data_IF_816982306303
#
_entry.id   IF_816982306303
#
_cell.length_a   1.000
_cell.length_b   1.000
_cell.length_c   1.000
_cell.angle_alpha   90.00
_cell.angle_beta   90.00
_cell.angle_gamma   90.00
#
_symmetry.space_group_name_H-M   'P 1'
#
loop_
_entity.id
_entity.type
_entity.pdbx_description
1 polymer ?
#
# COMPACT_ATOMS: atom_id res chain seq x y z
N UNK A 1 11.46 1.67 -14.63
CA UNK A 1 10.89 2.59 -14.13
C UNK A 1 9.53 1.80 -13.32
N UNK A 2 8.87 2.07 -12.20
CA UNK A 2 8.36 1.63 -11.48
C UNK A 2 6.92 2.44 -12.17
N UNK A 3 5.87 1.58 -11.65
CA UNK A 3 4.71 1.75 -11.95
C UNK A 3 4.53 2.98 -10.53
N UNK A 4 2.95 3.89 -10.60
CA UNK A 4 2.70 5.14 -9.88
C UNK A 4 2.73 4.72 -8.80
N UNK A 5 1.43 3.34 -8.54
CA UNK A 5 1.10 2.86 -7.16
C UNK A 5 2.49 2.72 -6.16
N UNK A 6 3.47 1.53 -7.35
CA UNK A 6 4.24 1.11 -6.24
C UNK A 6 5.13 2.91 -5.77
N UNK A 7 5.81 3.29 -7.12
CA UNK A 7 6.08 4.97 -6.13
C UNK A 7 5.45 5.67 -5.30
N UNK A 8 4.35 5.90 -5.18
CA UNK A 8 3.77 6.74 -3.96
C UNK A 8 3.77 5.22 -2.84
N UNK A 9 3.67 4.44 -3.07
CA UNK A 9 3.86 3.24 -1.76
C UNK A 9 5.19 3.24 -1.69
N UNK A 10 6.15 3.37 -2.06
CA UNK A 10 7.74 3.93 -1.87
C UNK A 10 7.89 5.11 -1.16
N UNK A 11 7.60 5.70 -1.51
CA UNK A 11 7.38 7.48 -1.01
C UNK A 11 6.10 7.14 0.65
N UNK A 12 5.39 6.97 0.81
CA UNK A 12 4.80 7.08 1.88
C UNK A 12 5.58 5.86 2.85
N UNK A 13 6.09 5.02 2.46
CA UNK A 13 6.77 3.55 3.60
C UNK A 13 8.18 4.08 3.83
N UNK A 14 8.72 5.09 2.89
CA UNK A 14 10.44 5.84 3.79
C UNK A 14 9.89 6.79 4.40
N UNK A 15 9.04 7.48 4.45
CA UNK A 15 8.03 8.58 5.58
C UNK A 15 8.32 7.89 6.77
N UNK A 16 6.96 6.68 6.67
CA UNK A 16 6.73 6.03 7.43
C UNK A 16 8.12 5.62 9.05
N UNK A 17 8.75 4.59 7.69
CA UNK A 17 10.16 4.09 8.47
C UNK A 17 11.30 5.21 9.17
N UNK A 18 11.31 6.36 8.30
CA UNK A 18 12.00 7.48 8.93
C UNK A 18 11.19 7.69 10.22
N UNK A 19 10.33 8.13 9.99
CA UNK A 19 9.32 8.63 11.20
C UNK A 19 9.57 7.44 12.30
N UNK A 20 9.37 6.55 12.47
CA UNK A 20 9.19 5.34 13.15
C UNK A 20 10.88 5.18 13.63
N UNK A 21 11.57 6.00 13.43
CA UNK A 21 13.14 6.07 13.55
C UNK A 21 14.19 4.58 13.49
N UNK A 22 13.52 4.05 11.93
CA UNK A 22 13.89 2.99 11.62
C UNK A 22 14.84 3.09 10.42
N UNK A 23 15.53 2.46 9.57
CA UNK A 23 16.00 2.69 8.38
C UNK A 23 16.43 1.23 7.58
N UNK A 24 16.94 0.30 7.92
CA UNK A 24 17.27 -0.64 6.80
C UNK A 24 17.40 -1.88 7.67
N UNK A 25 16.58 -3.00 8.21
CA UNK A 25 16.47 -4.55 8.69
C UNK A 25 17.48 -5.50 8.41
N UNK A 26 18.15 -5.65 7.22
CA UNK A 26 19.16 -6.33 6.99
C UNK A 26 18.84 -7.74 6.52
N UNK A 27 17.84 -7.82 6.43
CA UNK A 27 17.32 -9.02 5.70
C UNK A 27 16.69 -9.79 7.05
N UNK A 28 16.43 -9.16 7.92
CA UNK A 28 15.51 -9.69 9.55
C UNK A 28 14.44 -10.20 9.00
N UNK A 29 13.99 -11.67 9.31
CA UNK A 29 13.02 -12.13 9.30
C UNK A 29 12.18 -12.18 10.19
N UNK A 30 12.20 -11.60 11.22
CA UNK A 30 10.89 -11.11 11.77
C UNK A 30 10.17 -9.45 11.50
N UNK A 31 10.87 -9.06 10.10
CA UNK A 31 10.56 -8.08 9.86
C UNK A 31 9.66 -8.29 8.17
N UNK A 32 8.38 -8.00 8.22
CA UNK A 32 7.23 -8.35 7.33
C UNK A 32 6.64 -6.66 6.52
N UNK A 33 6.96 -7.33 5.35
CA UNK A 33 5.59 -5.74 4.70
C UNK A 33 4.24 -6.51 4.17
N UNK A 34 3.43 -5.80 4.45
CA UNK A 34 1.66 -5.99 4.37
C UNK A 34 1.32 -4.82 2.88
N UNK A 35 0.99 -5.03 1.82
CA UNK A 35 0.73 -3.67 1.33
C UNK A 35 -0.57 -4.13 0.63
N UNK A 36 -1.80 -3.43 0.56
CA UNK A 36 -2.72 -2.79 0.12
C UNK A 36 -3.50 -2.55 -1.25
N UNK A 37 -3.98 -2.86 -2.45
CA UNK A 37 -4.08 -2.00 -3.02
C UNK A 37 -5.40 -2.46 -4.16
N UNK A 38 -6.14 -1.96 -4.55
CA UNK A 38 -7.35 -2.37 -5.23
C UNK A 38 -7.21 -2.45 -6.57
N UNK A 39 -6.35 -2.13 -7.03
CA UNK A 39 -6.06 -1.84 -9.04
C UNK A 39 -4.93 -2.37 -9.20
N UNK A 40 -3.60 -1.85 -8.25
CA UNK A 40 -2.39 -2.14 -8.41
C UNK A 40 -2.06 -1.25 -9.59
N UNK A 41 -1.30 -1.89 -10.52
CA UNK A 41 -0.64 -1.56 -11.56
C UNK A 41 -1.39 -1.04 -12.67
N UNK A 42 -2.69 -0.49 -12.33
CA UNK A 42 -3.86 0.00 -13.44
C UNK A 42 -3.31 1.16 -14.53
N UNK A 43 -2.36 2.00 -14.19
CA UNK A 43 -1.42 2.99 -14.78
C UNK A 43 -0.51 2.14 -15.91
N UNK A 44 0.41 1.22 -15.74
CA UNK A 44 1.03 0.15 -16.22
C UNK A 44 0.07 -0.45 -17.39
N UNK A 45 -1.50 -0.86 -17.11
CA UNK A 45 -2.51 -1.91 -18.05
C UNK A 45 -2.64 -0.84 -18.92
N UNK A 46 -3.23 0.34 -18.49
CA UNK A 46 -3.78 1.25 -19.76
C UNK A 46 -2.59 1.95 -20.53
N UNK A 47 -1.17 2.01 -20.33
CA UNK A 47 -0.05 2.27 -20.89
C UNK A 47 0.72 1.23 -22.44
N UNK A 48 0.09 -0.02 -21.66
CA UNK A 48 0.29 -1.24 -22.63
C UNK A 48 -0.70 -1.30 -23.63
N UNK A 49 -2.08 -0.93 -23.27
CA UNK A 49 -2.83 -0.50 -24.40
C UNK A 49 -2.98 0.48 -25.08
N UNK A 50 -2.80 1.59 -24.33
CA UNK A 50 -2.33 2.82 -25.10
C UNK A 50 -1.06 2.61 -26.26
N UNK A 51 0.25 2.20 -25.34
CA UNK A 51 1.74 2.51 -25.78
C UNK A 51 2.36 1.62 -26.58
N UNK A 52 1.86 0.47 -27.64
CA UNK A 52 2.22 -0.20 -28.17
C UNK A 52 2.91 -1.42 -27.80
N UNK A 53 1.96 -1.72 -26.54
CA UNK A 53 1.83 -3.69 -26.00
C UNK A 53 3.29 -3.51 -25.31
N UNK A 54 4.19 -2.67 -24.89
CA UNK A 54 5.71 -3.14 -24.20
C UNK A 54 5.54 -3.63 -23.20
N UNK A 55 5.91 -5.18 -23.14
CA UNK A 55 6.18 -6.28 -22.65
C UNK A 55 6.69 -5.80 -20.50
N UNK A 56 7.20 -4.95 -21.05
CA UNK A 56 7.49 -4.26 -19.31
C UNK A 56 6.66 -3.92 -18.59
N UNK A 57 5.79 -3.51 -19.20
CA UNK A 57 4.38 -2.85 -18.63
C UNK A 57 3.37 -4.27 -17.94
N UNK A 58 3.50 -5.17 -18.69
CA UNK A 58 2.82 -6.34 -18.35
C UNK A 58 3.18 -6.82 -16.86
N UNK A 59 4.57 -6.64 -16.45
CA UNK A 59 5.13 -7.00 -15.13
C UNK A 59 4.71 -5.95 -14.42
N UNK A 60 4.27 -5.18 -14.80
CA UNK A 60 3.90 -3.84 -13.70
C UNK A 60 2.39 -4.07 -13.09
N UNK A 61 1.66 -4.59 -14.01
CA UNK A 61 0.37 -4.45 -13.87
C UNK A 61 -0.06 -5.45 -12.26
N UNK A 62 0.53 -6.83 -12.27
CA UNK A 62 0.10 -7.04 -11.06
C UNK A 62 0.09 -5.96 -9.68
N UNK A 63 -0.64 -6.62 -8.72
CA UNK A 63 -0.18 -5.94 -7.09
C UNK A 63 0.75 -6.72 -6.29
N UNK A 64 1.36 -7.95 -6.82
CA UNK A 64 2.36 -8.66 -5.90
C UNK A 64 3.64 -7.29 -6.36
N UNK A 65 4.33 -6.66 -7.10
CA UNK A 65 5.37 -6.08 -7.29
C UNK A 65 5.58 -4.69 -6.32
N UNK A 66 3.84 -4.06 -5.98
CA UNK A 66 4.59 -3.13 -4.82
C UNK A 66 5.02 -3.72 -3.48
N UNK A 67 4.80 -4.66 -2.62
CA UNK A 67 4.65 -5.05 -1.32
C UNK A 67 6.49 -5.49 -1.93
N UNK A 68 6.57 -6.23 -2.64
CA UNK A 68 8.52 -6.98 -3.47
C UNK A 68 9.20 -5.56 -3.17
N UNK A 69 8.25 -4.43 -3.94
CA UNK A 69 9.58 -3.54 -3.81
C UNK A 69 9.64 -2.41 -2.66
N UNK A 70 8.77 -2.60 -1.68
CA UNK A 70 9.17 -2.08 -0.07
C UNK A 70 10.05 -2.65 0.65
N UNK A 71 9.66 -4.04 0.56
CA UNK A 71 10.67 -4.93 1.47
C UNK A 71 12.03 -4.85 0.49
N UNK A 72 12.09 -4.73 -0.81
CA UNK A 72 13.29 -4.45 -0.88
C UNK A 72 14.23 -3.00 -0.32
N UNK A 73 13.23 -1.85 -0.60
CA UNK A 73 13.80 -0.94 0.02
C UNK A 73 14.16 -0.64 1.47
N UNK A 74 13.44 -1.52 2.19
CA UNK A 74 13.98 -1.81 3.76
C UNK A 74 14.78 -2.94 3.86
N UNK A 75 14.90 -4.11 2.51
CA UNK A 75 15.43 -5.05 3.32
C UNK A 75 14.93 -5.71 4.53
N UNK A 76 13.54 -5.89 4.13
CA UNK A 76 12.83 -7.05 4.69
C UNK A 76 13.20 -8.18 4.75
N UNK A 77 13.41 -9.42 5.78
CA UNK A 77 13.59 -10.63 5.46
C UNK A 77 11.82 -11.69 6.14
N UNK A 78 10.46 -11.29 6.38
CA UNK A 78 9.94 -11.74 6.64
C UNK A 78 9.10 -12.07 5.65
N UNK A 79 7.47 -11.99 6.12
CA UNK A 79 6.30 -12.46 5.15
C UNK A 79 6.24 -11.25 4.27
N UNK A 80 6.13 -11.34 3.35
CA UNK A 80 5.38 -9.96 2.11
C UNK A 80 4.52 -10.54 1.33
N UNK A 81 3.46 -9.49 1.24
CA UNK A 81 2.73 -10.10 0.92
C UNK A 81 1.82 -8.66 0.15
N UNK A 82 0.96 -9.33 -0.75
CA UNK A 82 -0.36 -8.15 -1.06
C UNK A 82 -1.39 -8.39 -0.43
N UNK A 83 -2.37 -6.96 -0.22
CA UNK A 83 -3.80 -7.74 -0.06
C UNK A 83 -4.93 -7.30 -1.08
N UNK A 84 -5.42 -7.57 -2.10
CA UNK A 84 -6.49 -7.48 -2.80
C UNK A 84 -7.48 -7.72 -2.27
N UNK A 85 -8.33 -6.50 -1.83
CA UNK A 85 -9.83 -6.74 -1.27
C UNK A 85 -10.49 -5.16 -1.56
N UNK A 86 -10.50 -5.08 -2.75
CA UNK A 86 -10.85 -3.97 -2.65
C UNK A 86 -10.91 -2.30 -2.26
N UNK A 87 -11.74 -1.81 -1.89
CA UNK A 87 -11.63 -0.45 -0.73
C UNK A 87 -10.88 -0.74 0.48
N UNK A 88 -10.85 -1.83 0.80
CA UNK A 88 -10.85 -2.21 2.23
C UNK A 88 -9.36 -2.68 2.51
N UNK A 89 -8.95 -3.31 1.34
CA UNK A 89 -7.47 -3.79 0.97
C UNK A 89 -6.11 -3.31 2.15
N UNK A 90 -6.06 -1.68 1.95
CA UNK A 90 -5.50 -0.89 3.00
C UNK A 90 -5.87 -1.22 4.47
N UNK A 91 -6.87 -1.45 5.10
CA UNK A 91 -7.33 -1.83 6.34
C UNK A 91 -7.14 -3.51 6.84
N UNK A 92 -7.00 -3.78 5.83
CA UNK A 92 -7.29 -5.28 5.85
C UNK A 92 -5.52 -5.63 6.08
N UNK A 93 -4.88 -4.69 5.13
CA UNK A 93 -3.01 -4.84 5.70
C UNK A 93 -2.75 -4.45 7.19
N UNK A 94 -3.25 -3.48 7.67
CA UNK A 94 -2.97 -3.60 8.88
C UNK A 94 -3.59 -4.48 10.27
N UNK A 95 -4.30 -4.92 9.59
CA UNK A 95 -5.45 -5.87 10.18
C UNK A 95 -4.13 -7.41 10.21
N UNK A 96 -3.68 -7.80 9.27
CA UNK A 96 -3.14 -8.70 9.21
C UNK A 96 -1.91 -8.84 9.74
N UNK A 97 -1.32 -7.75 9.85
CA UNK A 97 -0.20 -6.78 10.50
C UNK A 97 -0.38 -7.35 12.03
N UNK A 98 -1.07 -6.99 12.29
CA UNK A 98 -1.77 -6.91 14.12
C UNK A 98 -1.79 -8.38 14.56
N UNK A 99 -2.25 -9.19 13.22
CA UNK A 99 -2.60 -11.02 13.20
C UNK A 99 -0.97 -11.58 13.09
N UNK A 100 -0.18 -11.12 12.41
CA UNK A 100 1.11 -11.62 12.22
C UNK A 100 2.09 -11.22 13.71
N UNK A 101 2.30 -10.25 14.23
CA UNK A 101 2.51 -9.67 15.63
C UNK A 101 2.01 -10.84 16.66
N UNK A 102 0.65 -10.46 16.84
CA UNK A 102 -0.08 -11.70 17.82
C UNK A 102 0.50 -12.88 17.63
N UNK A 103 0.58 -13.54 16.55
CA UNK A 103 0.90 -15.07 16.31
C UNK A 103 2.59 -15.31 16.58
N UNK A 104 3.03 -14.28 17.13
CA UNK A 104 4.74 -14.42 17.43
C UNK A 104 5.61 -14.55 15.93
N UNK A 105 5.00 -14.00 14.76
CA UNK A 105 5.66 -14.45 13.37
C UNK A 105 6.51 -13.06 13.14
N UNK A 106 6.12 -12.50 13.52
CA UNK A 106 6.73 -10.87 13.00
C UNK A 106 6.94 -10.02 14.69
N UNK A 107 7.83 -9.34 14.72
CA UNK A 107 8.42 -8.10 15.66
C UNK A 107 8.26 -6.40 14.96
N UNK A 108 8.19 -6.33 13.68
CA UNK A 108 7.96 -5.33 12.64
C UNK A 108 7.33 -5.36 11.51
N UNK A 109 6.29 -5.01 11.41
CA UNK A 109 5.56 -4.70 10.20
C UNK A 109 5.32 -3.95 9.92
N UNK A 110 5.76 -3.51 8.01
CA UNK A 110 4.74 -2.54 7.56
C UNK A 110 3.99 -2.54 6.85
N UNK A 111 3.00 -1.96 7.23
CA UNK A 111 2.16 -2.14 6.32
C UNK A 111 0.98 -0.70 6.01
N UNK A 112 -0.10 -1.18 5.05
CA UNK A 112 -0.43 0.02 4.22
C UNK A 112 -1.28 -0.12 2.64
N UNK A 113 -1.66 0.68 2.05
CA UNK A 113 -2.38 0.59 0.95
C UNK A 113 -2.00 1.63 0.04
N UNK A 114 -2.08 1.51 -1.25
CA UNK A 114 -1.78 2.43 -2.45
C UNK A 114 -2.66 2.44 -3.73
N UNK A 115 -2.99 3.64 -4.22
CA UNK A 115 -3.89 2.68 -5.55
C UNK A 115 -3.46 4.39 -6.43
N UNK A 116 -3.07 4.29 -7.46
CA UNK A 116 -2.87 5.44 -8.79
C UNK A 116 -4.61 5.21 -8.92
N UNK A 117 -4.28 6.74 -9.96
CA UNK A 117 -5.42 7.00 -10.58
C UNK A 117 -5.72 6.57 -11.90
N UNK A 118 -6.71 6.15 -11.94
CA UNK A 118 -6.61 5.70 -13.45
C UNK A 118 -7.77 5.36 -14.35
N UNK A 119 -8.09 5.29 -15.53
CA UNK A 119 -9.12 4.70 -16.08
C UNK A 119 -9.89 3.51 -16.18
N UNK A 120 -9.47 2.32 -15.49
CA UNK A 120 -10.13 1.54 -15.37
C UNK A 120 -11.32 1.37 -14.20
N UNK A 121 -10.85 1.99 -12.77
CA UNK A 121 -11.76 2.18 -11.59
C UNK A 121 -12.91 2.99 -12.19
N UNK A 122 -12.17 4.07 -12.68
CA UNK A 122 -12.97 5.38 -13.01
C UNK A 122 -14.40 4.79 -14.32
N UNK A 123 -13.53 4.38 -15.38
CA UNK A 123 -14.87 3.94 -16.04
C UNK A 123 -15.72 2.93 -15.48
N UNK A 124 -15.29 2.06 -14.25
CA UNK A 124 -16.36 1.28 -13.92
C UNK A 124 -17.10 2.01 -12.53
N UNK A 125 -16.88 2.65 -11.67
CA UNK A 125 -17.97 4.30 -11.30
C UNK A 125 -18.28 4.83 -11.89
N UNK A 126 -18.16 5.50 -13.28
CA UNK A 126 -19.21 6.11 -14.27
C UNK A 126 -20.09 5.10 -14.91
N UNK A 127 -19.98 3.83 -14.74
CA UNK A 127 -20.83 2.88 -15.74
C UNK A 127 -21.99 2.58 -14.61
N UNK A 128 -21.60 2.77 -12.94
CA UNK A 128 -22.48 2.57 -12.41
C UNK A 128 -23.32 4.14 -11.57
N UNK A 129 -22.60 4.80 -12.27
CA UNK A 129 -23.32 6.18 -11.98
C UNK A 129 -23.41 6.53 -10.48
N UNK A 130 -22.14 6.43 -9.96
CA UNK A 130 -21.49 6.22 -8.81
C UNK A 130 -20.70 7.52 -8.57
N UNK A 131 -19.90 7.94 -9.81
CA UNK A 131 -19.15 9.51 -9.37
C UNK A 131 -19.89 10.85 -9.00
N UNK A 132 -19.18 11.97 -8.35
CA UNK A 132 -19.91 13.12 -8.24
C UNK A 132 -19.32 13.98 -8.73
N UNK A 133 -20.13 15.12 -9.92
CA UNK A 133 -19.23 15.82 -10.64
C UNK A 133 -18.24 17.21 -9.94
N UNK A 134 -18.72 17.44 -8.31
CA UNK A 134 -18.39 17.92 -7.29
C UNK A 134 -17.17 17.44 -6.57
N UNK A 135 -16.26 18.63 -5.91
CA UNK A 135 -15.50 17.93 -4.92
C UNK A 135 -15.91 17.51 -4.13
N UNK A 136 -15.42 16.08 -3.33
CA UNK A 136 -15.11 15.75 -2.28
C UNK A 136 -16.11 16.01 -1.23
N UNK A 137 -17.29 15.71 -0.68
CA UNK A 137 -17.80 16.46 0.54
C UNK A 137 -18.38 15.64 1.55
N UNK A 138 -17.73 14.76 2.37
CA UNK A 138 -18.32 13.31 2.83
C UNK A 138 -19.22 13.91 4.05
N UNK A 139 -20.42 13.29 3.82
CA UNK A 139 -21.16 13.26 5.01
C UNK A 139 -22.02 14.59 4.58
N UNK A 140 -21.84 15.39 3.75
CA UNK A 140 -22.43 16.94 3.41
C UNK A 140 -23.07 16.62 2.23
N UNK A 141 -22.79 17.41 1.29
CA UNK A 141 -23.43 17.49 0.05
C UNK A 141 -22.61 16.45 -1.42
N UNK A 142 -21.73 15.39 -1.26
CA UNK A 142 -21.87 14.41 -1.99
C UNK A 142 -22.58 13.32 -2.11
N UNK A 143 -23.06 13.53 -3.35
CA UNK A 143 -23.97 12.31 -3.71
C UNK A 143 -23.47 10.95 -4.47
N UNK A 144 -22.11 11.45 -4.93
CA UNK A 144 -21.16 10.29 -5.06
C UNK A 144 -19.95 9.94 -4.61
N UNK A 145 -18.63 9.38 -5.44
CA UNK A 145 -17.19 9.37 -5.10
C UNK A 145 -16.89 10.36 -6.02
N UNK A 146 -15.35 11.12 -5.55
CA UNK A 146 -14.19 10.95 -6.52
C UNK A 146 -13.22 10.55 -6.61
N UNK A 147 -12.86 10.04 -7.40
CA UNK A 147 -11.68 9.33 -7.65
C UNK A 147 -10.14 9.94 -7.33
N UNK A 148 -9.53 9.88 -6.49
CA UNK A 148 -7.45 10.33 -6.03
C UNK A 148 -7.13 9.05 -6.17
N UNK A 149 -5.39 9.82 -5.90
CA UNK A 149 -4.56 8.53 -5.49
C UNK A 149 -3.79 9.37 -4.61
N UNK A 150 -3.42 7.81 -4.12
CA UNK A 150 -2.24 8.08 -2.91
C UNK A 150 -1.66 6.84 -2.08
N UNK A 151 -0.65 7.62 -1.06
CA UNK A 151 -0.53 5.86 -0.27
C UNK A 151 -0.32 6.50 0.88
N UNK A 152 -0.68 5.18 1.95
CA UNK A 152 0.02 5.70 3.28
C UNK A 152 0.49 4.20 3.53
N UNK A 153 1.46 4.50 4.93
CA UNK A 153 2.25 3.43 5.61
C UNK A 153 2.39 3.70 6.89
N UNK A 154 2.10 2.85 7.80
CA UNK A 154 2.16 2.69 9.07
C UNK A 154 3.16 1.21 9.54
N UNK A 155 4.12 1.56 10.43
CA UNK A 155 4.87 0.73 10.96
C UNK A 155 4.21 -0.35 11.88
N UNK A 156 3.80 -1.30 12.49
CA UNK A 156 3.47 -1.83 13.49
C UNK A 156 4.48 -3.09 14.01
N UNK A 157 4.33 -2.26 15.15
CA UNK A 157 5.53 -3.70 16.27
C UNK A 157 5.03 -4.13 17.51
N UNK A 158 5.68 -5.20 17.64
CA UNK A 158 4.95 -5.58 19.20
C UNK A 158 5.35 -4.21 19.87
N UNK A 159 4.82 -4.97 21.43
CA UNK A 159 4.93 -3.55 22.40
C UNK A 159 6.21 -3.84 22.46
N UNK A 160 7.02 -5.04 22.67
CA UNK A 160 8.13 -5.04 23.76
C UNK A 160 8.88 -4.74 22.68
N UNK A 161 9.16 -4.75 21.51
CA UNK A 161 10.15 -4.59 20.54
C UNK A 161 9.90 -3.15 20.79
N UNK A 162 8.82 -1.85 20.57
CA UNK A 162 9.13 -0.65 20.24
C UNK A 162 9.21 -0.20 21.49
N UNK A 163 8.76 -0.79 23.00
CA UNK A 163 9.47 -0.41 24.45
C UNK A 163 10.80 -0.71 24.39
N UNK A 164 11.50 -1.48 23.86
CA UNK A 164 12.65 -1.51 24.00
C UNK A 164 14.06 -0.86 23.39
N UNK A 165 13.24 -0.22 22.09
CA UNK A 165 13.92 0.80 21.29
C UNK A 165 13.98 2.17 21.68
N UNK A 166 12.92 2.23 22.80
CA UNK A 166 12.48 3.71 23.10
C UNK A 166 11.66 4.04 22.06
N UNK A 167 10.70 3.78 20.85
CA UNK A 167 9.63 4.31 20.25
C UNK A 167 9.07 5.30 20.37
N UNK A 168 8.39 6.16 19.77
CA UNK A 168 6.76 6.69 19.98
C UNK A 168 6.13 6.08 19.53
N UNK A 169 5.29 5.64 20.34
CA UNK A 169 3.82 4.52 20.11
C UNK A 169 2.54 5.93 20.14
N UNK A 170 2.14 6.03 18.65
CA UNK A 170 1.19 6.86 18.51
C UNK A 170 0.02 6.26 19.23
N UNK A 171 -0.76 4.69 18.87
CA UNK A 171 -1.32 4.05 19.50
C UNK A 171 -1.26 2.88 19.31
N UNK A 172 -2.41 2.06 20.44
CA UNK A 172 -2.14 0.14 20.68
C UNK A 172 -3.39 0.28 19.73
#
# INVERSE_FOLDING_TARGET
SLDRATALCLTATSEAVADAGLSDFGGNPRVSVIMGSCVGGGRSLESYYRGGKQPADVLKMPISPIANHVAESVHAGGVVTNVANACAAGTISIAYASDLIRAGKADVVIAGGTDAFSSVPYSGFLSLHALDENSCSPFNRSHGITLGEGAGAVVVESYEHAKARGAHIYCE
#
